data_IF_670690067452
#
_entry.id   IF_670690067452
#
_cell.length_a   1.000
_cell.length_b   1.000
_cell.length_c   1.000
_cell.angle_alpha   90.00
_cell.angle_beta   90.00
_cell.angle_gamma   90.00
#
_symmetry.space_group_name_H-M   'P 1'
#
loop_
_entity.id
_entity.type
_entity.pdbx_description
1 polymer ?
#
# COMPACT_ATOMS: atom_id res chain seq x y z
N UNK A 1 50.81 9.10 3.47
CA UNK A 1 49.26 9.26 2.75
C UNK A 1 49.39 9.38 1.04
N UNK A 2 48.69 8.50 0.50
CA UNK A 2 49.03 8.40 -0.78
C UNK A 2 48.71 9.10 -1.48
N UNK A 3 50.09 9.87 -2.19
CA UNK A 3 50.26 10.84 -3.42
C UNK A 3 49.83 11.11 -4.29
N UNK A 4 49.30 10.19 -5.16
CA UNK A 4 47.85 9.99 -6.16
C UNK A 4 46.94 10.52 -5.64
N UNK A 5 46.15 9.83 -4.27
CA UNK A 5 44.97 10.53 -3.61
C UNK A 5 45.42 12.04 -3.62
N UNK A 6 46.33 12.49 -2.97
CA UNK A 6 46.66 13.93 -2.63
C UNK A 6 46.61 14.35 -3.86
N UNK A 7 47.24 14.34 -5.12
CA UNK A 7 46.90 14.50 -6.21
C UNK A 7 45.97 15.36 -6.88
N UNK A 8 44.94 14.03 -6.88
CA UNK A 8 43.37 13.59 -6.81
C UNK A 8 42.61 14.75 -6.37
N UNK A 9 43.16 15.14 -4.90
CA UNK A 9 42.06 15.47 -3.64
C UNK A 9 42.67 17.34 -4.63
N UNK A 10 43.77 17.45 -4.68
CA UNK A 10 43.91 18.95 -5.32
C UNK A 10 43.60 19.41 -6.36
N UNK A 11 42.89 18.43 -7.19
CA UNK A 11 42.73 18.59 -9.38
C UNK A 11 43.88 18.46 -9.59
N UNK A 12 44.70 18.03 -9.31
CA UNK A 12 45.68 18.29 -10.01
C UNK A 12 45.87 16.79 -10.88
N UNK A 13 45.30 16.51 -11.46
CA UNK A 13 45.14 15.39 -12.88
C UNK A 13 46.31 14.96 -13.11
N UNK A 14 46.65 15.96 -13.67
CA UNK A 14 47.99 15.17 -14.59
C UNK A 14 49.14 14.87 -13.91
N UNK A 15 49.25 15.20 -12.31
CA UNK A 15 49.99 15.01 -11.30
C UNK A 15 49.88 13.59 -11.05
N UNK A 16 48.60 13.24 -10.59
CA UNK A 16 48.04 11.97 -10.51
C UNK A 16 48.40 11.22 -11.88
N UNK A 17 47.80 11.17 -12.97
CA UNK A 17 48.56 10.49 -14.14
C UNK A 17 49.96 10.36 -14.33
N UNK A 18 50.55 11.01 -13.89
CA UNK A 18 52.13 10.87 -13.80
C UNK A 18 52.38 9.72 -12.70
N UNK A 19 52.21 10.32 -11.88
CA UNK A 19 52.62 9.26 -10.55
C UNK A 19 51.85 8.00 -10.86
N UNK A 20 50.63 7.36 -11.08
CA UNK A 20 50.21 5.98 -11.82
C UNK A 20 50.85 5.21 -13.11
N UNK A 21 51.43 6.36 -13.32
CA UNK A 21 52.29 5.84 -15.45
C UNK A 21 53.42 5.53 -14.81
N UNK A 22 54.17 5.84 -13.82
CA UNK A 22 55.47 5.50 -13.06
C UNK A 22 55.60 4.96 -12.02
N UNK A 23 54.36 3.77 -11.92
CA UNK A 23 53.95 2.84 -11.05
C UNK A 23 54.14 3.00 -9.54
N UNK A 24 53.31 4.55 -9.30
CA UNK A 24 52.74 4.59 -7.48
C UNK A 24 51.92 3.62 -7.27
N UNK A 25 51.75 3.79 -6.30
CA UNK A 25 50.82 2.62 -5.32
C UNK A 25 49.39 3.30 -5.20
N UNK A 26 48.32 2.17 -5.23
CA UNK A 26 47.19 2.75 -5.46
C UNK A 26 46.18 1.90 -3.92
N UNK A 27 46.87 1.89 -3.24
CA UNK A 27 46.38 0.80 -1.92
C UNK A 27 45.52 2.02 -0.96
N UNK A 28 44.61 2.36 -1.13
CA UNK A 28 44.02 3.40 0.03
C UNK A 28 42.20 2.72 0.44
N UNK A 29 41.75 3.16 1.27
CA UNK A 29 40.61 2.26 1.66
C UNK A 29 39.31 2.88 0.22
N UNK A 30 38.64 1.83 0.85
CA UNK A 30 37.63 2.10 -0.47
C UNK A 30 36.52 3.45 -0.27
N UNK A 31 36.41 4.11 1.14
CA UNK A 31 35.83 5.03 0.80
C UNK A 31 36.75 6.46 0.36
N UNK A 32 37.88 6.24 0.58
CA UNK A 32 38.76 7.58 0.27
C UNK A 32 38.88 6.67 -1.34
N UNK A 33 38.92 5.92 -1.83
CA UNK A 33 39.17 5.36 -3.17
C UNK A 33 37.74 6.24 -4.22
N UNK A 34 36.43 6.00 -3.69
CA UNK A 34 35.24 5.93 -3.77
C UNK A 34 35.12 7.87 -3.89
N UNK A 35 35.82 8.56 -2.51
CA UNK A 35 35.74 10.16 -3.08
C UNK A 35 36.65 10.65 -4.11
N UNK A 36 38.27 10.01 -4.24
CA UNK A 36 39.21 10.30 -5.55
C UNK A 36 38.02 10.07 -7.40
N UNK A 37 37.90 8.87 -6.97
CA UNK A 37 36.83 8.31 -8.48
C UNK A 37 35.84 9.33 -8.52
N UNK A 38 34.98 9.95 -7.40
CA UNK A 38 33.91 10.89 -7.64
C UNK A 38 34.31 12.40 -8.08
N UNK A 39 35.96 12.88 -7.69
CA UNK A 39 36.21 14.23 -8.16
C UNK A 39 36.81 13.93 -9.25
N UNK A 40 37.49 12.60 -9.96
CA UNK A 40 37.86 12.62 -11.33
C UNK A 40 36.85 12.65 -12.07
N UNK A 41 35.27 11.80 -11.79
CA UNK A 41 34.32 12.16 -13.08
C UNK A 41 34.00 13.80 -12.77
N UNK A 42 32.99 14.20 -11.32
CA UNK A 42 33.44 15.84 -11.16
C UNK A 42 33.75 16.45 -12.10
N UNK A 43 35.32 16.26 -12.69
CA UNK A 43 36.31 16.98 -13.19
C UNK A 43 36.06 16.75 -14.50
N UNK A 44 35.52 15.54 -15.08
CA UNK A 44 35.07 15.15 -16.81
C UNK A 44 36.91 14.64 -16.50
N UNK A 45 37.78 14.46 -15.71
CA UNK A 45 39.08 13.59 -16.24
C UNK A 45 39.14 12.07 -15.92
N UNK A 46 38.16 11.93 -17.73
CA UNK A 46 38.05 10.55 -17.44
C UNK A 46 39.55 9.47 -18.34
N UNK A 47 40.43 10.37 -19.19
CA UNK A 47 41.77 9.93 -19.17
C UNK A 47 42.27 9.16 -18.13
N UNK A 48 42.14 9.91 -16.88
CA UNK A 48 42.71 9.24 -15.38
C UNK A 48 41.90 8.21 -15.25
N UNK A 49 40.79 7.80 -15.19
CA UNK A 49 39.82 6.64 -14.71
C UNK A 49 40.40 5.25 -15.75
N UNK A 50 40.27 5.44 -17.21
CA UNK A 50 40.62 4.75 -18.02
C UNK A 50 42.27 3.88 -17.47
N UNK A 51 43.42 5.15 -17.34
CA UNK A 51 44.24 4.48 -16.77
C UNK A 51 44.14 4.03 -15.33
N UNK A 52 43.23 4.04 -14.22
CA UNK A 52 43.28 3.18 -13.30
C UNK A 52 42.18 1.74 -13.78
N UNK A 53 41.81 1.98 -14.51
CA UNK A 53 41.22 0.21 -15.07
C UNK A 53 42.48 -0.28 -15.94
N UNK A 54 42.92 0.45 -16.63
CA UNK A 54 44.18 -0.07 -17.28
C UNK A 54 45.15 -0.82 -16.25
N UNK A 55 45.36 0.06 -15.31
CA UNK A 55 46.12 -0.68 -13.74
C UNK A 55 46.05 -1.71 -13.16
N UNK A 56 44.59 -2.22 -13.48
CA UNK A 56 43.95 -3.27 -12.79
C UNK A 56 43.20 -2.40 -11.50
N UNK A 57 43.37 -0.96 -10.59
CA UNK A 57 42.81 -0.24 -9.80
C UNK A 57 41.79 -0.03 -9.53
N UNK A 58 40.95 -0.21 -10.34
CA UNK A 58 39.20 -0.25 -10.62
C UNK A 58 38.80 -1.06 -11.41
N UNK A 59 38.66 -2.70 -11.13
CA UNK A 59 38.13 -3.57 -11.76
C UNK A 59 36.33 -3.23 -12.32
N UNK A 60 36.32 -3.85 -13.56
CA UNK A 60 34.97 -4.09 -14.19
C UNK A 60 34.64 -4.89 -14.29
N UNK A 61 34.46 -5.86 -13.43
CA UNK A 61 33.88 -7.50 -13.08
C UNK A 61 32.97 -6.86 -11.31
N UNK A 62 32.22 -6.67 -11.53
CA UNK A 62 30.74 -6.13 -10.81
C UNK A 62 30.83 -7.13 -9.96
N UNK A 63 31.13 -8.46 -9.80
CA UNK A 63 30.98 -9.73 -8.93
C UNK A 63 32.35 -9.41 -7.88
N UNK A 64 33.46 -8.81 -8.11
CA UNK A 64 34.49 -8.84 -7.43
C UNK A 64 34.13 -7.87 -5.86
N UNK A 65 33.20 -6.99 -6.46
CA UNK A 65 32.70 -6.42 -4.86
C UNK A 65 31.63 -6.60 -4.46
N UNK A 66 31.96 -6.80 -3.13
CA UNK A 66 30.63 -6.90 -1.84
C UNK A 66 29.27 -6.31 -2.17
N UNK A 67 29.58 -5.17 -2.58
CA UNK A 67 28.33 -4.24 -2.44
C UNK A 67 28.63 -3.33 -3.49
N UNK A 68 27.24 -2.33 -4.25
CA UNK A 68 27.90 -1.53 -4.86
C UNK A 68 28.30 -0.13 -4.12
N UNK A 69 28.45 -0.21 -2.61
CA UNK A 69 28.42 1.27 -2.11
C UNK A 69 30.12 1.76 -2.16
N UNK A 70 30.66 2.74 -2.22
CA UNK A 70 32.04 3.05 -2.84
C UNK A 70 33.10 2.05 -3.98
N UNK A 71 31.95 2.09 -4.84
CA UNK A 71 32.40 1.44 -5.87
C UNK A 71 32.33 2.04 -7.40
N UNK A 72 33.44 1.72 -7.88
CA UNK A 72 33.15 3.14 -9.00
C UNK A 72 31.61 3.22 -9.80
N UNK A 73 31.21 1.96 -10.13
CA UNK A 73 29.71 2.05 -10.56
C UNK A 73 28.80 2.72 -9.44
N UNK A 74 28.99 2.51 -8.21
CA UNK A 74 27.97 3.93 -7.29
C UNK A 74 28.65 5.06 -7.78
N UNK A 75 29.91 5.85 -7.96
CA UNK A 75 30.28 7.04 -8.44
C UNK A 75 29.01 7.04 -9.56
N UNK A 76 29.48 6.67 -10.50
CA UNK A 76 28.82 7.26 -11.55
C UNK A 76 27.22 7.22 -11.60
N UNK A 77 26.25 6.13 -10.80
CA UNK A 77 24.93 6.12 -10.42
C UNK A 77 24.91 7.51 -9.57
N UNK A 78 25.56 8.36 -8.79
CA UNK A 78 25.74 9.46 -8.06
C UNK A 78 26.11 10.65 -9.23
N UNK A 79 26.85 10.36 -9.97
CA UNK A 79 27.40 11.32 -11.25
C UNK A 79 26.36 11.81 -12.10
N UNK A 80 26.26 13.62 -12.00
CA UNK A 80 25.27 14.47 -13.17
C UNK A 80 25.77 13.92 -14.40
N UNK A 81 24.90 13.41 -15.16
CA UNK A 81 24.14 12.97 -16.75
C UNK A 81 24.82 13.83 -17.38
N UNK A 82 26.65 14.20 -17.76
CA UNK A 82 26.64 15.44 -18.59
C UNK A 82 27.17 14.97 -20.39
N UNK A 83 26.99 15.58 -20.79
CA UNK A 83 27.41 14.74 -22.36
C UNK A 83 28.66 14.25 -22.26
N UNK A 84 30.00 14.56 -21.77
CA UNK A 84 31.51 14.10 -21.35
C UNK A 84 31.08 12.42 -20.79
N UNK A 85 30.23 12.55 -19.63
CA UNK A 85 30.06 11.39 -18.48
C UNK A 85 29.46 10.22 -19.18
N UNK A 86 28.17 10.64 -20.37
CA UNK A 86 27.15 9.87 -21.13
C UNK A 86 28.02 8.72 -22.34
N UNK A 87 28.85 10.08 -23.13
CA UNK A 87 30.26 9.79 -24.42
C UNK A 87 31.17 8.91 -23.44
N UNK A 88 31.41 8.89 -22.43
CA UNK A 88 32.76 8.01 -21.72
C UNK A 88 31.50 6.85 -21.45
N UNK A 89 30.47 7.04 -21.33
CA UNK A 89 29.93 5.59 -20.83
C UNK A 89 29.62 4.93 -22.00
N UNK A 90 29.40 5.39 -23.30
CA UNK A 90 28.73 4.50 -23.98
C UNK A 90 30.66 3.88 -24.63
N UNK A 91 31.64 4.17 -23.80
CA UNK A 91 32.85 3.38 -24.00
C UNK A 91 33.16 2.53 -23.39
N UNK A 92 32.44 2.79 -22.03
CA UNK A 92 32.92 1.81 -21.27
C UNK A 92 32.10 1.06 -20.90
N UNK A 93 30.74 1.11 -20.70
CA UNK A 93 29.54 0.01 -20.87
C UNK A 93 29.77 -1.30 -21.44
N UNK A 94 30.17 -1.48 -23.00
CA UNK A 94 30.65 -2.64 -23.57
C UNK A 94 31.94 -3.37 -23.16
N UNK A 95 32.06 -3.12 -22.17
CA UNK A 95 33.61 -3.68 -21.13
C UNK A 95 33.36 -4.36 -19.94
N UNK A 96 32.27 -3.90 -19.62
CA UNK A 96 31.52 -4.64 -18.60
C UNK A 96 30.81 -5.91 -18.82
N UNK A 97 31.55 -7.21 -18.99
CA UNK A 97 30.93 -8.48 -19.46
C UNK A 97 29.60 -8.91 -18.36
N UNK A 98 29.90 -8.70 -17.29
CA UNK A 98 28.70 -9.27 -15.96
C UNK A 98 28.10 -7.93 -15.53
N UNK A 99 27.56 -7.06 -16.40
CA UNK A 99 26.53 -5.70 -15.81
C UNK A 99 25.13 -5.95 -14.99
N UNK A 100 24.76 -6.73 -14.95
CA UNK A 100 23.56 -7.66 -14.44
C UNK A 100 23.97 -8.69 -13.67
N UNK A 101 25.03 -8.99 -13.08
CA UNK A 101 25.36 -9.23 -11.58
C UNK A 101 24.97 -8.57 -10.70
N UNK A 102 24.25 -9.79 -9.51
CA UNK A 102 23.86 -9.08 -8.53
C UNK A 102 24.64 -8.87 -7.27
N UNK A 103 24.73 -7.53 -6.75
CA UNK A 103 25.78 -7.41 -5.26
C UNK A 103 24.61 -7.52 -4.36
N UNK A 104 24.45 -8.02 -3.59
CA UNK A 104 23.63 -8.43 -2.50
C UNK A 104 22.10 -8.17 -2.66
N UNK A 105 21.87 -9.01 -3.59
CA UNK A 105 20.53 -9.08 -4.80
C UNK A 105 20.15 -8.16 -5.29
N UNK A 106 20.62 -7.00 -5.50
CA UNK A 106 20.26 -6.18 -6.29
C UNK A 106 21.23 -5.62 -7.83
N UNK A 107 21.05 -5.49 -8.75
CA UNK A 107 22.08 -5.26 -10.07
C UNK A 107 22.26 -3.62 -10.28
N UNK A 108 23.78 -3.48 -10.80
CA UNK A 108 23.41 -1.95 -10.91
C UNK A 108 22.44 -1.26 -11.62
N UNK A 109 21.81 -1.46 -12.58
CA UNK A 109 20.50 -1.21 -12.76
C UNK A 109 19.62 -0.96 -11.69
N UNK A 110 19.10 -1.91 -10.91
CA UNK A 110 18.45 -1.39 -10.02
C UNK A 110 18.64 -0.56 -8.95
N UNK A 111 19.74 -0.74 -8.27
CA UNK A 111 20.98 0.18 -7.41
C UNK A 111 20.71 1.73 -8.13
N UNK A 112 21.10 1.83 -9.51
CA UNK A 112 20.77 3.48 -9.92
C UNK A 112 19.38 4.10 -9.47
N UNK A 113 18.27 2.61 -10.18
CA UNK A 113 16.81 3.74 -9.99
C UNK A 113 16.77 3.68 -8.66
N UNK A 114 17.14 3.04 -7.63
CA UNK A 114 16.80 2.90 -5.79
C UNK A 114 17.33 4.33 -5.82
N UNK A 115 18.68 4.32 -5.76
CA UNK A 115 19.42 5.66 -5.82
C UNK A 115 18.60 7.24 -6.30
N UNK A 116 17.74 6.99 -7.49
CA UNK A 116 17.42 7.81 -8.17
C UNK A 116 18.93 8.65 -9.55
N UNK A 117 19.30 7.87 -9.53
CA UNK A 117 20.48 8.27 -10.91
C UNK A 117 19.55 9.12 -11.87
N UNK A 118 20.09 10.23 -12.02
CA UNK A 118 19.73 10.37 -13.73
C UNK A 118 19.48 10.20 -14.52
N UNK A 119 17.95 10.03 -15.43
CA UNK A 119 17.42 9.53 -16.13
C UNK A 119 18.11 9.40 -17.53
N UNK A 120 18.87 9.78 -18.17
CA UNK A 120 19.54 9.73 -19.16
C UNK A 120 20.98 8.44 -19.02
N UNK A 121 21.43 8.69 -17.55
CA UNK A 121 22.18 7.61 -16.91
C UNK A 121 21.32 6.21 -17.07
N UNK A 122 20.33 5.86 -16.30
CA UNK A 122 19.64 4.99 -16.60
C UNK A 122 19.56 4.11 -18.21
N UNK A 123 18.97 5.20 -18.91
CA UNK A 123 18.74 5.18 -19.88
C UNK A 123 19.97 4.42 -20.79
N UNK A 124 21.43 5.14 -20.56
CA UNK A 124 22.61 4.34 -21.06
C UNK A 124 22.42 2.74 -20.51
N UNK A 125 22.21 2.55 -19.29
CA UNK A 125 22.43 1.19 -18.94
C UNK A 125 21.67 0.14 -19.97
N UNK A 126 20.19 0.61 -19.82
CA UNK A 126 19.46 -0.25 -20.64
C UNK A 126 19.17 -0.20 -21.97
N UNK A 127 19.99 0.70 -22.59
CA UNK A 127 20.49 0.62 -24.16
C UNK A 127 21.75 -0.18 -24.43
N UNK A 128 22.69 -0.48 -23.42
CA UNK A 128 24.01 -1.45 -23.48
C UNK A 128 23.75 -2.62 -22.71
N UNK A 129 22.59 -3.40 -22.55
CA UNK A 129 21.40 -4.50 -22.18
C UNK A 129 21.66 -4.73 -20.98
N UNK A 130 21.60 -3.65 -20.28
CA UNK A 130 21.08 -4.49 -18.97
C UNK A 130 19.45 -4.95 -18.60
N UNK A 131 19.22 -5.85 -17.81
CA UNK A 131 17.88 -6.55 -17.47
C UNK A 131 16.93 -5.32 -16.96
N UNK A 132 16.25 -4.52 -17.62
CA UNK A 132 15.02 -3.67 -17.54
C UNK A 132 13.80 -5.00 -16.65
N UNK A 133 14.01 -6.01 -17.41
CA UNK A 133 12.41 -6.89 -17.09
C UNK A 133 12.69 -7.46 -15.96
N UNK A 134 14.39 -7.66 -15.53
CA UNK A 134 14.26 -8.39 -14.30
C UNK A 134 13.60 -8.21 -12.79
N UNK A 135 13.21 -9.91 -12.02
CA UNK A 135 12.15 -9.77 -10.63
C UNK A 135 13.33 -10.20 -9.88
N UNK A 136 13.28 -9.80 -8.54
CA UNK A 136 14.26 -9.56 -7.68
C UNK A 136 13.72 -11.07 -6.96
N UNK A 137 14.48 -11.67 -5.85
CA UNK A 137 14.25 -12.47 -5.31
C UNK A 137 13.15 -12.45 -4.08
N UNK A 138 12.62 -10.56 -4.14
CA UNK A 138 11.35 -10.50 -3.10
C UNK A 138 9.99 -10.07 -4.60
N UNK A 139 10.53 -10.85 -5.34
CA UNK A 139 9.22 -10.58 -6.59
C UNK A 139 9.10 -9.10 -7.22
N UNK A 140 9.98 -8.34 -6.88
CA UNK A 140 10.10 -7.12 -7.54
C UNK A 140 10.55 -6.30 -8.60
N UNK A 141 9.83 -5.91 -9.51
CA UNK A 141 10.48 -5.36 -10.67
C UNK A 141 11.26 -3.70 -10.57
N UNK A 142 11.80 -3.20 -11.58
CA UNK A 142 12.12 -1.81 -11.06
C UNK A 142 11.11 -0.71 -10.25
N UNK A 143 9.80 -0.85 -10.88
CA UNK A 143 9.15 -0.09 -10.77
C UNK A 143 8.58 0.24 -8.90
N UNK A 144 9.35 -0.83 -8.09
CA UNK A 144 9.14 -0.72 -6.62
C UNK A 144 10.60 -0.26 -5.85
N UNK A 145 11.47 0.06 -6.49
CA UNK A 145 12.71 0.85 -6.23
C UNK A 145 12.70 2.35 -6.03
N UNK A 146 11.80 2.94 -6.88
CA UNK A 146 11.72 4.80 -6.66
C UNK A 146 10.33 5.38 -5.93
N UNK A 147 10.41 6.45 -6.46
CA UNK A 147 9.04 6.79 -6.37
C UNK A 147 9.20 8.21 -7.17
N UNK A 148 10.38 8.17 -8.03
CA UNK A 148 10.63 9.46 -8.76
C UNK A 148 9.75 8.77 -9.90
N UNK A 149 8.40 9.85 -10.86
CA UNK A 149 7.70 9.82 -11.37
C UNK A 149 8.52 10.06 -12.66
N UNK A 150 9.53 10.41 -13.16
CA UNK A 150 10.03 10.58 -14.51
C UNK A 150 10.38 9.22 -14.82
N UNK A 151 11.73 8.39 -13.74
CA UNK A 151 12.10 7.54 -13.74
C UNK A 151 11.06 6.06 -14.05
N UNK A 152 9.98 6.42 -13.19
CA UNK A 152 8.64 5.48 -13.46
C UNK A 152 7.73 5.32 -14.73
N UNK A 153 7.59 6.54 -15.11
CA UNK A 153 7.20 6.76 -16.35
C UNK A 153 7.82 5.90 -17.37
N UNK A 154 9.30 6.11 -17.64
CA UNK A 154 10.53 5.81 -18.55
C UNK A 154 10.01 4.39 -18.40
N UNK A 155 10.40 3.24 -17.21
CA UNK A 155 10.42 2.29 -16.62
C UNK A 155 9.36 1.81 -17.56
N UNK A 156 7.91 2.18 -17.11
CA UNK A 156 6.77 1.60 -18.15
C UNK A 156 6.75 1.30 -19.27
N UNK A 157 7.23 2.91 -19.85
CA UNK A 157 7.45 3.25 -21.39
C UNK A 157 7.63 2.17 -21.90
N UNK A 158 9.34 1.43 -21.47
CA UNK A 158 10.15 0.21 -21.28
C UNK A 158 9.27 -0.77 -21.17
N UNK A 159 8.40 -0.58 -21.18
CA UNK A 159 6.74 -2.55 -20.98
C UNK A 159 7.07 -3.03 -19.30
N UNK A 160 7.46 -2.54 -18.59
CA UNK A 160 7.11 -2.81 -17.26
C UNK A 160 5.88 -3.29 -16.47
N UNK A 161 5.64 -4.37 -16.25
CA UNK A 161 4.17 -4.56 -15.67
C UNK A 161 3.97 -4.06 -14.42
N UNK A 162 3.09 -3.05 -14.97
CA UNK A 162 2.98 -2.26 -13.22
C UNK A 162 1.60 -3.38 -12.29
N UNK A 163 1.47 -4.48 -13.05
CA UNK A 163 0.85 -4.94 -11.51
C UNK A 163 1.60 -6.47 -11.45
N UNK A 164 2.89 -6.41 -11.24
CA UNK A 164 3.37 -7.33 -11.05
C UNK A 164 3.42 -7.25 -9.52
N UNK A 165 3.35 -8.45 -8.62
CA UNK A 165 3.15 -8.70 -7.28
C UNK A 165 4.91 -9.04 -6.70
N UNK A 166 5.23 -8.15 -5.80
CA UNK A 166 6.01 -9.09 -4.75
C UNK A 166 5.89 -9.87 -3.85
N UNK A 167 6.64 -10.32 -3.02
CA UNK A 167 6.99 -11.50 -2.33
C UNK A 167 5.44 -11.39 -1.17
N UNK A 168 5.14 -10.14 -0.85
CA UNK A 168 3.92 -9.80 -0.12
C UNK A 168 2.51 -10.09 -1.20
N UNK A 169 2.56 -10.15 -2.24
CA UNK A 169 1.20 -10.03 -3.61
C UNK A 169 1.23 -8.74 -3.17
N UNK A 170 1.84 -8.06 -2.60
CA UNK A 170 1.82 -6.27 -3.01
C UNK A 170 1.89 -5.77 -4.51
N UNK A 171 1.04 -4.97 -5.20
CA UNK A 171 1.58 -3.92 -6.41
C UNK A 171 2.11 -2.95 -5.95
N UNK A 172 2.45 -2.35 -6.92
CA UNK A 172 3.03 -0.85 -6.98
C UNK A 172 1.98 -0.29 -7.12
N UNK A 173 0.80 0.14 -6.90
CA UNK A 173 -0.40 0.90 -6.76
C UNK A 173 -0.35 0.41 -5.44
N UNK A 174 -0.70 -0.97 -4.71
CA UNK A 174 -1.10 -0.87 -3.10
C UNK A 174 0.13 0.02 -2.67
N UNK A 175 1.76 -0.12 -3.14
CA UNK A 175 2.45 0.74 -2.17
C UNK A 175 2.12 2.03 -2.26
N UNK A 176 1.86 2.67 -3.66
CA UNK A 176 1.46 4.21 -4.36
C UNK A 176 0.21 4.38 -3.06
N UNK A 177 -0.34 3.81 -2.83
CA UNK A 177 -1.86 4.13 -1.81
C UNK A 177 -1.38 4.47 -0.39
N UNK A 178 -0.31 3.16 -0.23
CA UNK A 178 0.17 3.30 1.11
C UNK A 178 0.81 4.38 1.48
N UNK A 179 1.46 4.80 0.83
CA UNK A 179 2.25 6.15 0.95
C UNK A 179 1.72 7.79 0.40
N UNK A 180 0.69 7.50 -0.06
CA UNK A 180 -0.51 8.45 0.00
C UNK A 180 -0.20 9.46 -1.50
N UNK A 181 0.76 8.85 -2.11
CA UNK A 181 1.16 9.54 -3.39
C UNK A 181 -0.11 9.61 -4.36
N UNK A 182 -0.39 10.46 -4.76
CA UNK A 182 -2.18 10.86 -5.39
C UNK A 182 -1.46 10.66 -7.15
N UNK A 183 -0.31 10.98 -7.27
CA UNK A 183 0.51 11.46 -8.34
C UNK A 183 0.83 9.99 -9.32
N UNK A 184 1.90 9.23 -8.36
CA UNK A 184 1.80 8.18 -8.52
C UNK A 184 0.70 6.77 -8.66
N UNK A 185 -0.25 7.48 -8.32
CA UNK A 185 -1.50 6.25 -7.91
C UNK A 185 -2.54 6.80 -9.69
N UNK A 186 -2.46 8.46 -10.21
CA UNK A 186 -2.58 8.33 -11.54
C UNK A 186 -2.04 7.45 -12.87
N UNK A 187 -0.76 8.28 -12.03
CA UNK A 187 0.61 7.65 -13.40
C UNK A 187 0.23 5.83 -13.14
N UNK A 188 -0.33 5.08 -12.37
CA UNK A 188 0.09 3.82 -12.66
C UNK A 188 -1.60 3.33 -13.27
N UNK A 189 -2.30 4.04 -12.76
CA UNK A 189 -3.80 4.18 -13.42
C UNK A 189 -4.10 4.19 -15.21
N UNK A 190 -2.90 5.30 -15.51
CA UNK A 190 -2.65 5.48 -16.91
C UNK A 190 -2.16 4.13 -17.27
N UNK A 191 -1.22 3.72 -16.92
CA UNK A 191 -0.07 2.44 -17.68
C UNK A 191 -1.25 1.19 -17.18
N UNK A 192 -2.58 1.01 -17.02
CA UNK A 192 -3.62 -0.42 -16.90
C UNK A 192 -3.37 -0.59 -15.46
N UNK A 193 -3.09 -0.08 -14.33
CA UNK A 193 -2.57 -1.11 -13.13
C UNK A 193 -4.15 -1.10 -12.35
N UNK A 194 -4.71 -2.53 -12.19
CA UNK A 194 -5.60 -2.88 -11.95
C UNK A 194 -5.83 -3.02 -10.01
N UNK A 195 -6.70 -2.47 -9.93
CA UNK A 195 -7.45 -1.66 -8.32
C UNK A 195 -8.29 -3.57 -7.69
N UNK A 196 -8.06 -4.77 -8.10
CA UNK A 196 -8.86 -5.67 -7.87
C UNK A 196 -7.61 -6.97 -7.56
N UNK A 197 -6.42 -6.43 -7.33
CA UNK A 197 -5.07 -7.65 -7.50
C UNK A 197 -5.61 -8.09 -5.64
N UNK A 198 -5.49 -9.00 -5.47
CA UNK A 198 -5.31 -9.59 -3.88
C UNK A 198 -3.65 -9.81 -3.70
N UNK A 199 -3.32 -9.45 -2.19
CA UNK A 199 -2.18 -9.24 -1.65
C UNK A 199 -2.30 -11.00 -0.93
N UNK A 200 -1.86 -11.33 -0.50
CA UNK A 200 -1.31 -12.45 0.31
C UNK A 200 -2.08 -12.43 1.95
N UNK A 201 -2.60 -11.11 1.61
CA UNK A 201 -4.04 -11.28 2.96
C UNK A 201 -4.92 -11.50 2.50
N UNK A 202 -4.85 -11.45 1.44
CA UNK A 202 -6.20 -11.07 0.42
C UNK A 202 -7.39 -9.94 0.55
N UNK A 203 -6.29 -9.04 0.65
CA UNK A 203 -6.55 -7.46 0.70
C UNK A 203 -6.31 -6.52 -1.07
N UNK A 204 -7.10 -5.83 -1.01
CA UNK A 204 -6.68 -5.09 -2.84
C UNK A 204 -6.38 -3.71 -2.68
N UNK A 205 -5.89 -3.21 -3.34
CA UNK A 205 -5.66 -1.51 -3.88
C UNK A 205 -6.59 -0.96 -2.92
N UNK A 206 -8.06 -1.27 -2.84
CA UNK A 206 -8.79 -0.77 -2.35
C UNK A 206 -9.52 -0.78 -1.08
N UNK A 207 -9.24 -2.15 -0.90
CA UNK A 207 -8.65 -1.77 1.07
C UNK A 207 -7.81 -1.16 1.29
N UNK A 208 -6.75 -1.07 0.92
CA UNK A 208 -5.67 -0.19 1.40
C UNK A 208 -6.50 1.46 1.45
N UNK A 209 -6.87 1.56 0.30
CA UNK A 209 -7.41 2.99 0.03
C UNK A 209 -8.33 3.50 1.17
N UNK A 210 -9.37 2.49 1.60
CA UNK A 210 -10.20 2.50 2.51
C UNK A 210 -9.36 3.06 4.51
N UNK A 211 -8.65 2.04 4.52
CA UNK A 211 -7.42 1.95 6.04
C UNK A 211 -6.63 3.30 5.64
N UNK A 212 -6.64 3.89 4.62
CA UNK A 212 -5.18 4.75 4.58
C UNK A 212 -5.92 6.23 4.30
N UNK A 213 -6.97 6.15 3.48
CA UNK A 213 -7.80 7.39 3.18
C UNK A 213 -8.47 7.84 4.55
N UNK A 214 -7.62 9.53 4.99
CA UNK A 214 -8.27 10.62 5.60
C UNK A 214 -8.76 11.34 4.72
N UNK A 215 -8.96 10.95 3.65
CA UNK A 215 -9.19 11.72 2.37
C UNK A 215 -10.23 11.22 1.19
N UNK A 216 -11.25 10.94 1.14
CA UNK A 216 -12.41 10.71 0.49
C UNK A 216 -12.31 10.81 -1.08
N UNK A 217 -11.51 11.65 -1.71
CA UNK A 217 -10.61 12.09 -3.37
C UNK A 217 -10.36 10.29 -3.97
N UNK A 218 -9.22 9.88 -2.53
CA UNK A 218 -8.69 8.81 -3.79
C UNK A 218 -9.51 7.82 -3.96
N UNK A 219 -10.66 7.70 -2.64
CA UNK A 219 -11.59 6.67 -3.04
C UNK A 219 -12.35 7.24 -4.49
N UNK A 220 -12.92 8.26 -4.50
CA UNK A 220 -13.63 8.78 -5.55
C UNK A 220 -12.75 8.00 -7.17
N UNK A 221 -11.55 8.54 -6.77
CA UNK A 221 -10.71 8.56 -8.30
C UNK A 221 -10.52 7.11 -8.23
N UNK A 222 -10.41 6.31 -7.43
CA UNK A 222 -10.54 4.54 -7.72
C UNK A 222 -11.47 4.37 -8.19
N UNK A 223 -12.49 4.61 -7.29
CA UNK A 223 -13.95 3.96 -8.03
C UNK A 223 -14.63 4.58 -9.25
N UNK A 224 -13.96 5.50 -9.83
CA UNK A 224 -14.34 6.26 -11.23
C UNK A 224 -13.25 5.28 -12.32
N UNK A 225 -11.93 4.66 -12.08
CA UNK A 225 -11.25 4.01 -12.92
C UNK A 225 -11.94 2.45 -13.23
N UNK A 226 -12.07 1.77 -12.10
CA UNK A 226 -12.36 0.57 -12.09
C UNK A 226 -14.27 -0.09 -10.94
N UNK A 227 -14.72 -0.83 -11.23
CA UNK A 227 -15.18 -1.13 -10.54
C UNK A 227 -14.51 -2.20 -9.22
N UNK A 228 -14.99 -2.03 -8.23
CA UNK A 228 -14.69 -2.84 -6.92
C UNK A 228 -15.33 -3.89 -6.85
N UNK A 229 -14.77 -5.32 -6.83
CA UNK A 229 -14.68 -6.50 -6.71
C UNK A 229 -15.29 -6.76 -5.37
N UNK A 230 -16.32 -6.86 -5.02
CA UNK A 230 -17.08 -7.26 -3.84
C UNK A 230 -16.56 -8.40 -3.17
N UNK A 231 -17.32 -9.73 -4.13
CA UNK A 231 -16.84 -10.70 -3.77
C UNK A 231 -15.82 -12.15 -3.24
N UNK A 232 -14.63 -10.57 -3.41
CA UNK A 232 -13.21 -10.91 -3.13
C UNK A 232 -13.13 -11.09 -1.46
N UNK A 233 -12.52 -11.77 -1.16
CA UNK A 233 -12.30 -12.74 0.17
C UNK A 233 -10.79 -12.76 0.91
N UNK A 234 -10.74 -11.96 1.77
CA UNK A 234 -9.56 -12.12 2.67
C UNK A 234 -9.25 -13.61 2.96
N UNK A 235 -7.97 -13.45 3.87
CA UNK A 235 -7.25 -14.76 3.98
C UNK A 235 -8.34 -15.17 5.50
N UNK A 236 -9.14 -14.76 6.35
CA UNK A 236 -9.97 -14.89 6.94
C UNK A 236 -11.29 -15.49 6.30
N UNK A 237 -11.08 -15.46 5.15
CA UNK A 237 -12.57 -15.82 4.34
C UNK A 237 -14.03 -14.72 4.58
N UNK A 238 -13.46 -13.15 4.80
CA UNK A 238 -14.52 -12.23 4.77
C UNK A 238 -14.80 -11.72 3.65
N UNK A 239 -15.63 -10.81 3.13
CA UNK A 239 -15.75 -9.86 1.95
C UNK A 239 -15.43 -8.25 2.67
N UNK A 240 -14.83 -7.59 1.67
CA UNK A 240 -14.73 -6.30 1.80
C UNK A 240 -15.25 -5.67 2.86
N UNK A 241 -16.63 -5.83 2.60
CA UNK A 241 -17.62 -4.91 3.33
C UNK A 241 -17.76 -5.51 4.50
N UNK A 242 -17.84 -6.88 5.09
CA UNK A 242 -17.85 -7.33 6.15
C UNK A 242 -16.63 -6.99 6.78
N UNK A 243 -15.38 -6.72 6.55
CA UNK A 243 -14.21 -6.37 7.10
C UNK A 243 -14.74 -5.00 7.08
N UNK A 244 -15.10 -3.85 6.74
CA UNK A 244 -15.07 -2.55 6.78
C UNK A 244 -15.98 -2.51 8.01
N UNK A 245 -17.45 -3.06 7.90
CA UNK A 245 -18.49 -3.19 8.88
C UNK A 245 -17.60 -3.53 10.09
N UNK A 246 -17.04 -4.06 10.56
CA UNK A 246 -16.66 -5.15 11.91
C UNK A 246 -15.54 -4.25 12.08
N UNK A 247 -14.16 -3.65 11.24
CA UNK A 247 -13.47 -2.96 11.98
C UNK A 247 -12.83 -1.90 10.43
N UNK A 248 -12.99 -0.40 10.99
CA UNK A 248 -12.68 0.60 10.47
C UNK A 248 -11.69 1.32 11.60
N UNK A 249 -10.83 2.48 11.13
CA UNK A 249 -10.05 2.98 11.94
C UNK A 249 -10.69 4.36 12.17
N UNK A 250 -11.53 4.72 10.69
CA UNK A 250 -12.23 6.37 10.30
C UNK A 250 -13.44 6.50 11.07
N UNK A 251 -13.55 7.67 11.12
CA UNK A 251 -14.47 8.39 12.54
C UNK A 251 -15.80 8.04 11.64
N UNK A 252 -17.02 7.58 12.13
CA UNK A 252 -18.28 7.22 11.92
C UNK A 252 -18.98 8.09 11.29
N UNK A 253 -19.07 8.77 10.66
CA UNK A 253 -19.51 10.14 9.89
C UNK A 253 -18.82 9.54 8.44
N UNK A 254 -17.30 9.14 8.52
CA UNK A 254 -16.93 8.73 7.11
C UNK A 254 -17.40 7.85 6.50
N UNK A 255 -17.49 6.62 7.76
CA UNK A 255 -17.78 5.08 7.20
C UNK A 255 -18.73 5.28 6.88
N UNK A 256 -19.73 5.81 7.66
CA UNK A 256 -21.17 5.89 6.72
C UNK A 256 -20.98 5.86 5.73
N UNK A 257 -20.63 7.38 5.05
CA UNK A 257 -20.28 7.74 3.53
C UNK A 257 -19.87 6.68 2.76
N UNK A 258 -19.09 5.95 3.52
CA UNK A 258 -17.72 4.78 2.50
C UNK A 258 -18.92 3.50 2.53
N UNK A 259 -19.40 3.21 3.76
CA UNK A 259 -20.56 2.12 3.15
C UNK A 259 -21.19 2.21 2.38
N UNK A 260 -22.16 3.22 2.20
CA UNK A 260 -22.94 4.18 1.70
C UNK A 260 -22.48 3.70 0.04
N UNK A 261 -21.03 4.30 -0.34
CA UNK A 261 -20.60 3.80 -1.57
C UNK A 261 -20.49 2.09 -1.69
N UNK A 262 -20.18 1.55 -0.78
CA UNK A 262 -19.77 0.25 -1.11
C UNK A 262 -21.33 -0.35 -1.50
N UNK A 263 -22.52 0.35 -0.79
CA UNK A 263 -24.26 -0.45 -1.14
C UNK A 263 -24.35 0.01 -2.28
N UNK A 264 -24.05 0.90 -3.25
CA UNK A 264 -24.22 1.71 -4.43
C UNK A 264 -23.76 0.59 -5.27
N UNK A 265 -22.13 0.40 -4.42
CA UNK A 265 -21.76 -0.46 -5.64
C UNK A 265 -22.14 -2.13 -5.90
N UNK A 266 -22.88 -2.08 -4.75
CA UNK A 266 -23.66 -3.17 -4.14
C UNK A 266 -23.61 -4.12 -3.55
N UNK A 267 -22.98 -3.94 -2.46
CA UNK A 267 -22.08 -4.81 -1.13
C UNK A 267 -23.14 -5.60 -0.58
N UNK A 268 -23.56 -6.39 -0.14
CA UNK A 268 -24.56 -7.38 0.23
C UNK A 268 -24.30 -7.28 1.57
N UNK A 269 -25.21 -6.48 2.20
CA UNK A 269 -25.15 -6.19 3.58
C UNK A 269 -25.69 -7.02 4.48
N UNK A 270 -26.45 -8.43 3.98
CA UNK A 270 -27.11 -9.10 4.55
C UNK A 270 -26.88 -10.76 4.75
N UNK A 271 -25.11 -10.83 4.09
CA UNK A 271 -24.71 -11.62 3.84
C UNK A 271 -23.70 -12.06 5.25
N UNK A 272 -24.46 -13.33 6.03
CA UNK A 272 -23.18 -13.55 7.04
C UNK A 272 -22.17 -14.35 6.86
N UNK A 273 -20.92 -13.72 7.47
CA UNK A 273 -19.78 -14.51 7.42
C UNK A 273 -19.26 -14.50 8.44
N UNK A 274 -18.23 -14.91 9.42
CA UNK A 274 -17.66 -15.15 10.69
C UNK A 274 -16.42 -14.35 10.91
N UNK A 275 -17.03 -13.52 12.46
CA UNK A 275 -16.07 -11.91 12.81
C UNK A 275 -14.50 -12.81 13.41
N UNK A 276 -13.49 -12.26 13.87
CA UNK A 276 -12.43 -12.55 14.34
C UNK A 276 -12.64 -13.41 15.89
N UNK A 277 -14.62 -13.51 16.40
CA UNK A 277 -14.30 -14.56 17.69
C UNK A 277 -15.40 -15.35 17.38
N UNK A 278 -15.14 -16.04 15.64
CA UNK A 278 -15.89 -17.49 15.05
C UNK A 278 -17.66 -17.02 15.04
N UNK A 279 -17.85 -15.84 15.79
CA UNK A 279 -19.62 -15.46 15.62
C UNK A 279 -20.22 -15.18 14.12
N UNK A 280 -20.94 -16.13 13.87
CA UNK A 280 -21.74 -15.63 12.24
C UNK A 280 -22.66 -14.39 12.28
N UNK A 281 -22.26 -13.06 11.52
CA UNK A 281 -22.86 -11.95 11.69
C UNK A 281 -22.99 -11.39 10.54
N UNK A 282 -23.70 -10.63 9.95
CA UNK A 282 -23.94 -9.78 9.15
C UNK A 282 -23.06 -8.49 9.23
N UNK A 283 -22.95 -8.23 7.95
CA UNK A 283 -22.41 -6.41 7.95
C UNK A 283 -23.54 -5.47 8.69
N UNK A 284 -25.13 -6.14 8.36
CA UNK A 284 -26.13 -4.99 8.92
C UNK A 284 -26.25 -5.30 10.55
N UNK A 285 -25.66 -6.20 10.92
CA UNK A 285 -26.32 -6.31 12.42
C UNK A 285 -25.12 -5.89 12.79
N UNK A 286 -23.94 -5.44 12.49
CA UNK A 286 -22.86 -4.82 12.93
C UNK A 286 -23.01 -3.39 13.06
N UNK A 287 -23.92 -3.00 11.66
CA UNK A 287 -23.61 -1.55 11.51
C UNK A 287 -24.61 -0.78 12.44
N UNK A 288 -26.09 -1.94 12.33
CA UNK A 288 -27.02 -1.23 12.96
C UNK A 288 -26.94 -1.15 14.31
N UNK A 289 -25.66 -1.58 15.20
CA UNK A 289 -25.68 -1.86 16.61
C UNK A 289 -24.62 -0.67 16.86
N UNK A 290 -23.56 -0.47 15.92
CA UNK A 290 -22.57 0.34 15.91
C UNK A 290 -23.01 2.28 16.44
N UNK A 291 -24.12 2.78 15.50
CA UNK A 291 -25.61 3.80 15.95
C UNK A 291 -26.83 3.70 15.87
N UNK A 292 -27.81 4.73 15.90
CA UNK A 292 -28.57 5.01 15.28
C UNK A 292 -28.42 4.92 13.75
N UNK A 293 -28.28 6.18 13.72
CA UNK A 293 -27.37 6.45 12.05
C UNK A 293 -26.72 5.12 10.87
N UNK A 294 -26.56 4.44 11.82
CA UNK A 294 -26.18 2.88 11.04
C UNK A 294 -27.04 2.08 11.08
N UNK A 295 -28.26 2.15 12.16
CA UNK A 295 -29.68 1.50 11.84
C UNK A 295 -30.65 1.89 10.60
N UNK A 296 -30.38 3.32 10.63
CA UNK A 296 -31.07 4.29 9.33
C UNK A 296 -30.62 3.84 8.58
N UNK A 297 -29.44 3.69 7.85
CA UNK A 297 -28.40 2.90 7.01
C UNK A 297 -29.12 1.46 6.69
N UNK A 298 -28.98 0.68 7.64
CA UNK A 298 -29.62 -0.62 7.38
C UNK A 298 -31.06 -0.37 6.77
N UNK A 299 -32.11 0.06 7.83
CA UNK A 299 -33.44 -0.11 7.37
C UNK A 299 -33.34 0.80 6.26
N UNK A 300 -32.64 1.53 5.83
CA UNK A 300 -33.06 2.01 4.33
C UNK A 300 -32.69 1.59 2.94
N UNK A 301 -32.43 -0.19 3.58
CA UNK A 301 -32.58 -0.49 2.28
C UNK A 301 -33.60 -1.84 1.81
N UNK A 302 -33.74 -1.82 0.71
CA UNK A 302 -34.77 -2.41 -0.35
C UNK A 302 -35.44 -3.43 0.70
N UNK A 303 -34.52 -4.34 0.60
CA UNK A 303 -34.91 -6.01 1.16
C UNK A 303 -34.28 -5.84 2.91
N UNK A 304 -34.76 -4.66 3.74
CA UNK A 304 -34.93 -4.60 4.82
C UNK A 304 -36.37 -5.72 5.79
N UNK A 305 -36.01 -6.55 6.30
CA UNK A 305 -37.01 -7.18 6.77
C UNK A 305 -36.40 -6.51 8.81
N UNK A 306 -37.55 -5.89 9.10
CA UNK A 306 -37.66 -5.20 10.73
C UNK A 306 -38.14 -6.30 11.55
N UNK A 307 -38.44 -7.82 10.91
CA UNK A 307 -38.46 -9.21 11.61
C UNK A 307 -37.82 -10.13 11.52
N UNK A 308 -36.56 -9.87 10.70
CA UNK A 308 -35.73 -10.81 10.33
C UNK A 308 -35.51 -11.20 11.77
N UNK A 309 -34.95 -12.67 11.62
CA UNK A 309 -34.89 -13.56 12.66
C UNK A 309 -33.46 -14.33 12.16
N UNK A 310 -32.02 -14.31 13.45
CA UNK A 310 -31.22 -14.90 12.61
C UNK A 310 -31.48 -16.49 13.22
N UNK A 311 -29.77 -17.25 13.29
CA UNK A 311 -30.25 -18.98 13.55
C UNK A 311 -30.43 -19.06 14.89
N UNK A 312 -30.68 -18.06 15.44
CA UNK A 312 -30.48 -18.28 17.34
C UNK A 312 -32.06 -17.39 17.80
N UNK A 313 -32.56 -17.10 16.20
CA UNK A 313 -34.07 -16.64 16.86
C UNK A 313 -34.00 -14.92 16.74
N UNK A 314 -32.94 -14.31 17.52
CA UNK A 314 -32.72 -12.43 17.68
C UNK A 314 -33.45 -11.89 16.78
N UNK A 315 -34.64 -11.28 16.55
CA UNK A 315 -34.43 -10.06 15.73
C UNK A 315 -33.49 -8.60 16.29
N UNK A 316 -33.84 -8.14 14.96
CA UNK A 316 -33.57 -6.93 15.46
C UNK A 316 -33.68 -5.88 17.17
N UNK A 317 -35.06 -5.97 17.39
CA UNK A 317 -35.34 -5.47 18.49
C UNK A 317 -34.40 -6.11 19.90
N UNK A 318 -34.86 -7.71 19.63
CA UNK A 318 -33.35 -8.35 20.64
C UNK A 318 -32.46 -8.12 20.86
N UNK A 319 -31.49 -7.94 19.28
CA UNK A 319 -29.92 -6.89 19.49
C UNK A 319 -30.24 -5.99 20.15
N UNK A 320 -31.11 -4.74 19.92
CA UNK A 320 -31.34 -3.45 20.38
C UNK A 320 -31.33 -3.42 21.86
N UNK A 321 -32.06 -4.12 22.31
CA UNK A 321 -32.92 -4.44 23.39
C UNK A 321 -31.84 -4.92 24.38
N UNK A 322 -31.00 -5.98 24.06
CA UNK A 322 -29.76 -6.66 24.64
C UNK A 322 -28.43 -5.67 25.52
N UNK A 323 -28.36 -4.83 24.14
CA UNK A 323 -27.45 -3.67 24.70
C UNK A 323 -27.34 -3.53 25.96
N UNK A 324 -25.71 -3.53 26.38
CA UNK A 324 -25.38 -3.17 27.99
C UNK A 324 -25.14 -1.93 28.01
N UNK A 325 -26.26 -1.17 28.65
CA UNK A 325 -25.98 0.81 28.69
C UNK A 325 -24.57 1.33 29.68
N UNK A 326 -23.84 0.36 30.43
CA UNK A 326 -22.89 0.60 31.45
C UNK A 326 -23.47 1.95 32.39
N UNK A 327 -24.59 2.20 32.46
CA UNK A 327 -25.30 3.32 33.94
C UNK A 327 -25.15 4.85 32.58
N UNK A 328 -24.81 4.44 31.56
CA UNK A 328 -24.45 5.66 30.56
C UNK A 328 -26.25 6.06 30.23
N UNK A 329 -26.69 7.34 30.32
CA UNK A 329 -27.95 7.59 29.69
C UNK A 329 -28.05 8.37 28.27
N UNK A 330 -27.11 8.86 28.61
CA UNK A 330 -27.18 8.61 26.48
C UNK A 330 -27.18 8.08 25.71
N UNK A 331 -26.81 6.19 26.18
CA UNK A 331 -27.00 5.27 25.34
C UNK A 331 -28.29 4.47 25.55
N UNK A 332 -29.08 4.69 26.64
CA UNK A 332 -30.50 4.68 27.08
C UNK A 332 -31.13 5.29 26.16
N UNK A 333 -30.68 6.77 25.83
CA UNK A 333 -32.02 7.64 24.87
C UNK A 333 -31.47 7.08 23.33
N UNK A 334 -30.16 6.55 22.92
CA UNK A 334 -29.96 5.79 21.77
C UNK A 334 -30.62 4.79 21.45
N UNK A 335 -30.36 3.95 22.52
CA UNK A 335 -31.44 3.00 22.38
C UNK A 335 -32.87 3.06 21.98
N UNK A 336 -33.53 4.04 22.71
CA UNK A 336 -34.81 4.48 22.69
C UNK A 336 -35.38 4.71 21.12
N UNK A 337 -34.33 5.60 20.82
CA UNK A 337 -34.74 5.88 19.08
C UNK A 337 -34.63 4.74 18.14
N UNK A 338 -33.72 4.10 18.77
CA UNK A 338 -33.31 2.87 17.73
C UNK A 338 -34.64 1.80 17.59
N UNK A 339 -35.01 1.47 18.67
CA UNK A 339 -36.38 0.93 19.20
C UNK A 339 -37.13 1.35 18.55
N UNK A 340 -37.78 2.57 18.99
CA UNK A 340 -38.68 3.64 17.98
C UNK A 340 -38.64 3.74 16.52
N UNK A 341 -37.60 3.94 15.86
CA UNK A 341 -37.47 3.66 14.38
C UNK A 341 -37.46 2.11 14.16
N UNK A 342 -37.07 0.48 14.71
CA UNK A 342 -37.43 -0.22 14.33
C UNK A 342 -39.12 -0.48 14.41
N UNK A 343 -39.74 -0.30 15.49
CA UNK A 343 -41.52 -0.36 15.49
C UNK A 343 -42.05 0.54 14.60
N UNK A 344 -41.41 1.73 14.08
CA UNK A 344 -42.06 2.37 13.04
C UNK A 344 -41.90 1.70 12.09
N UNK A 345 -41.28 0.80 11.54
CA UNK A 345 -40.66 -0.07 10.58
C UNK A 345 -41.06 -0.96 10.52
N UNK A 346 -42.22 -1.39 11.52
CA UNK A 346 -42.87 -2.46 11.61
C UNK A 346 -42.37 -3.53 12.35
N UNK A 347 -41.36 -3.62 13.03
CA UNK A 347 -40.82 -4.52 13.97
C UNK A 347 -41.63 -5.04 15.50
N UNK A 348 -41.55 -6.61 15.15
CA UNK A 348 -42.56 -7.27 16.27
C UNK A 348 -42.13 -7.30 17.63
N UNK A 349 -42.33 -6.21 18.55
CA UNK A 349 -41.83 -6.55 20.31
C UNK A 349 -41.91 -7.89 20.27
N UNK A 350 -43.30 -9.14 19.96
CA UNK A 350 -43.54 -10.24 20.93
C UNK A 350 -43.03 -11.24 20.10
N UNK A 351 -41.99 -11.05 19.28
CA UNK A 351 -40.97 -12.16 18.70
C UNK A 351 -40.49 -12.88 19.82
N UNK A 352 -39.99 -14.13 19.46
CA UNK A 352 -39.57 -15.26 20.91
C UNK A 352 -38.19 -15.57 19.91
N UNK A 353 -37.27 -15.37 20.35
CA UNK A 353 -36.05 -16.22 20.24
C UNK A 353 -36.06 -17.78 20.48
N UNK A 354 -34.89 -18.24 20.57
CA UNK A 354 -34.38 -19.72 20.84
C UNK A 354 -34.61 -20.10 21.93
N UNK A 355 -34.21 -19.18 22.94
CA UNK A 355 -33.97 -19.23 24.35
C UNK A 355 -35.70 -18.50 25.29
N UNK A 356 -36.79 -18.72 24.12
CA UNK A 356 -37.84 -18.72 24.86
C UNK A 356 -38.18 -16.81 25.32
N UNK A 357 -37.20 -16.04 24.95
CA UNK A 357 -37.21 -14.31 25.40
C UNK A 357 -38.08 -13.34 23.98
N UNK A 358 -38.57 -12.54 24.54
CA UNK A 358 -38.80 -11.32 23.56
C UNK A 358 -38.17 -10.18 24.12
N UNK A 359 -38.22 -9.30 22.99
CA UNK A 359 -36.98 -7.92 23.35
C UNK A 359 -37.95 -7.52 24.41
N UNK A 360 -38.76 -7.21 24.88
CA UNK A 360 -39.97 -6.91 26.35
C UNK A 360 -39.20 -7.41 27.50
N UNK A 361 -38.57 -8.62 27.65
CA UNK A 361 -37.62 -9.27 28.13
C UNK A 361 -36.41 -9.28 28.42
N UNK A 362 -35.52 -8.99 27.20
CA UNK A 362 -34.48 -8.50 27.72
C UNK A 362 -34.16 -7.03 27.75
N UNK A 363 -35.11 -6.18 27.69
CA UNK A 363 -35.35 -4.81 28.47
C UNK A 363 -35.63 -4.13 29.61
N UNK A 364 -36.16 -5.34 30.44
CA UNK A 364 -36.87 -5.21 31.44
C UNK A 364 -36.05 -5.69 32.89
N UNK A 365 -34.80 -5.89 32.84
CA UNK A 365 -33.65 -6.06 33.79
C UNK A 365 -32.41 -4.68 33.82
N UNK A 366 -32.92 -3.66 33.35
CA UNK A 366 -32.43 -2.90 33.45
C UNK A 366 -32.94 -1.32 33.57
N UNK A 367 -33.01 -0.52 35.08
CA UNK A 367 -33.65 0.71 35.24
C UNK A 367 -33.67 1.66 34.61
N UNK A 368 -32.50 1.91 33.65
CA UNK A 368 -32.60 2.50 32.11
C UNK A 368 -32.98 2.25 31.29
N UNK A 369 -33.66 1.60 31.09
CA UNK A 369 -34.48 1.25 29.78
C UNK A 369 -35.99 1.46 29.90
N UNK A 370 -36.61 1.61 31.11
CA UNK A 370 -38.12 1.80 31.47
C UNK A 370 -38.74 2.59 30.61
N UNK A 371 -37.92 3.50 29.97
CA UNK A 371 -38.84 4.06 28.90
C UNK A 371 -39.18 3.40 27.67
N UNK A 372 -37.60 2.49 26.98
CA UNK A 372 -38.05 2.05 26.57
C UNK A 372 -38.92 0.97 26.51
N UNK A 373 -38.81 0.18 27.47
CA UNK A 373 -39.78 -0.97 27.96
C UNK A 373 -41.35 -0.72 27.79
N UNK A 374 -41.43 0.44 28.15
CA UNK A 374 -42.83 1.56 27.60
C UNK A 374 -43.30 1.66 26.75
N UNK A 375 -42.45 1.67 25.95
CA UNK A 375 -42.47 1.66 24.47
C UNK A 375 -43.03 0.79 23.75
N UNK A 376 -42.44 -0.51 24.22
CA UNK A 376 -42.61 -1.92 23.64
C UNK A 376 -43.91 -2.35 24.43
N UNK A 377 -44.73 -2.57 25.45
CA UNK A 377 -45.42 -2.76 25.53
C UNK A 377 -46.50 -2.11 25.05
N UNK A 378 -46.82 -1.34 25.03
CA UNK A 378 -47.42 0.14 24.31
C UNK A 378 -47.99 -0.53 22.99
N UNK A 379 -47.09 -0.78 22.11
CA UNK A 379 -46.75 -1.26 20.61
C UNK A 379 -47.55 -2.88 20.83
N UNK A 380 -47.06 -3.83 21.87
CA UNK A 380 -47.55 -4.89 21.82
C UNK A 380 -49.23 -5.04 22.56
N UNK A 381 -49.58 -4.19 22.73
CA UNK A 381 -51.18 -3.75 23.12
C UNK A 381 -52.00 -3.27 21.80
N UNK A 382 -51.48 -2.81 20.95
CA UNK A 382 -51.69 -2.23 20.07
C UNK A 382 -52.15 -2.76 18.55
N UNK A 383 -51.46 -3.80 18.86
CA UNK A 383 -51.93 -4.91 17.37
C UNK A 383 -52.78 -6.36 17.80
#
# INVERSE_FOLDING_TARGET
MNEINEAIMKQDFTLAAALLKNGGQWDIQPFMAAQAYQRIIEANAFELLELFIEKEHISLDVFEYEKFEYTIFSMFSKAPATEELLEFMDKLLPQIENIDDELMGVTWLAYSVENRSALPFIQKLIDHGCDVSRISSRGENLLFYTQDIQIIRFLLDEGLNVNAQNAGGNTVMFEAIARKNTELVELYLQYGAELNIQNKNGETPYHKAFFTAMDTDLVELLFNHEPIRLDLKNKNGQTFFFEFADYSPLSWDTEIKLMQKLLEAGADIFQAERNAYYEEKTPAQIIALKSLAGLELVAGQDDFDANRQDNAGNSWLHYVCSENLNYEQHKAQEMYKKVKLLLERGASPGLVNDQDKTPVDMAQDDDLKSKTLSLLLKHLSTK
#
